data_IF_269474650755
#
_entry.id   IF_269474650755
#
_cell.length_a   1.000
_cell.length_b   1.000
_cell.length_c   1.000
_cell.angle_alpha   90.00
_cell.angle_beta   90.00
_cell.angle_gamma   90.00
#
_symmetry.space_group_name_H-M   'P 1'
#
loop_
_entity.id
_entity.type
_entity.pdbx_description
1 polymer ?
#
# COMPACT_ATOMS: atom_id res chain seq x y z
N UNK A 1 6.75 3.26 8.89
CA UNK A 1 8.38 3.02 8.66
C UNK A 1 8.55 4.31 7.91
N UNK A 2 7.78 4.01 6.46
CA UNK A 2 7.87 5.31 5.76
C UNK A 2 8.09 6.73 5.91
N UNK A 3 6.95 7.36 7.29
CA UNK A 3 7.42 8.39 7.42
C UNK A 3 8.75 8.71 7.26
N UNK A 4 9.53 8.22 8.77
CA UNK A 4 10.76 8.17 9.04
C UNK A 4 11.16 8.28 8.28
N UNK A 5 11.46 7.45 6.41
CA UNK A 5 12.67 7.43 5.69
C UNK A 5 12.72 8.71 4.88
N UNK A 6 11.75 9.31 4.88
CA UNK A 6 11.72 10.50 4.32
C UNK A 6 11.58 11.91 4.65
N UNK A 7 11.19 12.01 6.48
CA UNK A 7 10.86 12.94 7.07
C UNK A 7 12.80 13.88 7.10
N UNK A 8 12.35 15.48 7.50
CA UNK A 8 13.98 16.09 7.83
C UNK A 8 13.89 15.69 9.04
N UNK A 9 15.25 15.77 9.11
CA UNK A 9 15.80 15.98 10.52
C UNK A 9 14.83 16.32 11.58
N UNK A 10 15.04 17.60 11.14
CA UNK A 10 14.28 18.69 12.30
C UNK A 10 12.72 18.33 12.86
N UNK A 11 11.94 17.89 11.28
CA UNK A 11 10.48 17.31 11.24
C UNK A 11 10.46 15.95 12.07
N UNK A 12 11.39 15.48 12.25
CA UNK A 12 11.76 13.86 13.24
C UNK A 12 11.76 14.34 14.43
N UNK A 13 13.11 15.09 14.92
CA UNK A 13 13.42 15.27 16.15
C UNK A 13 12.11 15.93 17.38
N UNK A 14 11.46 16.55 16.09
CA UNK A 14 9.94 17.32 16.21
C UNK A 14 8.81 16.66 17.01
N UNK A 15 8.58 15.70 16.10
CA UNK A 15 7.92 14.46 16.50
C UNK A 15 7.48 13.14 17.31
N UNK A 16 9.05 13.02 17.48
CA UNK A 16 9.45 12.15 18.82
C UNK A 16 10.13 13.31 20.09
N UNK A 17 10.02 14.40 19.90
CA UNK A 17 10.14 15.32 21.36
C UNK A 17 11.88 14.38 21.70
N UNK A 18 12.94 15.29 20.84
CA UNK A 18 14.21 14.84 21.31
C UNK A 18 14.97 16.10 20.31
N UNK A 19 16.11 16.20 20.71
CA UNK A 19 17.08 17.24 20.13
C UNK A 19 17.76 16.57 18.79
N UNK A 20 18.11 17.38 17.52
CA UNK A 20 18.42 16.85 16.27
C UNK A 20 20.07 16.01 16.85
N UNK A 21 20.58 16.29 17.42
CA UNK A 21 21.69 15.83 17.86
C UNK A 21 21.42 14.36 18.40
N UNK A 22 20.56 14.31 19.23
CA UNK A 22 19.84 13.00 19.56
C UNK A 22 19.57 11.79 18.41
N UNK A 23 18.97 12.16 17.57
CA UNK A 23 18.97 11.64 16.34
C UNK A 23 19.79 11.17 15.25
N UNK A 24 21.10 12.05 15.31
CA UNK A 24 21.89 12.01 14.69
C UNK A 24 22.78 11.16 15.45
N UNK A 25 23.10 11.22 16.84
CA UNK A 25 23.75 10.24 17.46
C UNK A 25 23.26 8.78 17.39
N UNK A 26 21.87 8.73 17.79
CA UNK A 26 21.49 7.60 17.34
C UNK A 26 21.72 6.58 16.02
N UNK A 27 22.01 7.66 14.76
CA UNK A 27 22.27 6.79 13.35
C UNK A 27 23.46 6.52 13.44
N UNK A 28 24.90 7.14 14.38
CA UNK A 28 26.19 6.99 14.55
C UNK A 28 26.22 5.42 15.21
N UNK A 29 25.02 5.05 16.87
CA UNK A 29 24.92 4.13 17.20
C UNK A 29 24.73 2.69 16.84
N UNK A 30 23.74 3.15 15.71
CA UNK A 30 23.84 1.75 14.82
C UNK A 30 24.98 1.76 13.45
N UNK A 31 25.75 2.29 13.52
CA UNK A 31 27.16 1.59 12.56
C UNK A 31 27.13 2.76 11.40
N UNK A 32 25.89 3.90 11.37
CA UNK A 32 25.68 4.68 9.97
C UNK A 32 26.64 5.95 10.03
N UNK A 33 27.87 6.37 9.40
CA UNK A 33 28.26 7.44 9.25
C UNK A 33 27.41 8.93 9.10
N UNK A 34 25.84 8.80 9.15
CA UNK A 34 25.04 9.73 9.12
C UNK A 34 23.83 9.84 8.99
N UNK A 35 22.78 10.62 9.59
CA UNK A 35 21.59 10.00 9.62
C UNK A 35 20.98 10.11 8.20
N UNK A 36 21.78 10.87 7.01
CA UNK A 36 20.91 10.88 5.85
C UNK A 36 21.67 9.44 5.08
N UNK A 37 22.84 8.58 5.99
CA UNK A 37 22.89 7.21 5.40
C UNK A 37 22.33 6.48 5.96
N UNK A 38 21.88 6.37 7.32
CA UNK A 38 20.85 5.43 7.76
C UNK A 38 18.93 5.66 7.07
N UNK A 39 19.10 6.59 6.57
CA UNK A 39 17.48 6.83 5.43
C UNK A 39 17.99 6.67 4.53
N UNK A 40 18.71 6.82 3.92
CA UNK A 40 19.19 6.22 2.98
C UNK A 40 19.17 4.30 2.65
N UNK A 41 20.03 3.73 3.57
CA UNK A 41 19.75 2.47 4.32
C UNK A 41 18.32 1.73 3.81
N UNK A 42 17.62 2.52 4.78
CA UNK A 42 16.10 2.67 5.11
C UNK A 42 15.25 2.65 3.64
N UNK A 43 15.67 3.50 3.06
CA UNK A 43 15.09 3.22 1.50
C UNK A 43 15.16 2.63 0.82
N UNK A 44 16.66 2.29 0.99
CA UNK A 44 16.55 0.75 -0.29
C UNK A 44 16.35 -0.34 0.39
N UNK A 45 16.20 -0.72 1.59
CA UNK A 45 15.22 -1.59 2.21
C UNK A 45 14.13 -1.56 2.10
N UNK A 46 13.19 -0.68 2.34
CA UNK A 46 11.97 -0.20 1.41
C UNK A 46 11.66 -0.44 0.49
N UNK A 47 12.66 -0.17 -0.29
CA UNK A 47 12.02 -0.49 -1.67
C UNK A 47 12.70 -1.92 -2.72
N UNK A 48 13.91 -2.32 -1.83
CA UNK A 48 13.79 -3.57 -1.67
C UNK A 48 13.44 -4.70 -1.42
N UNK A 49 12.38 -5.09 -2.64
CA UNK A 49 11.53 -6.36 -2.15
C UNK A 49 13.45 -7.25 -1.41
N UNK A 50 12.61 -8.20 -0.65
CA UNK A 50 13.71 -9.42 -0.13
C UNK A 50 14.51 -9.65 -1.17
N UNK A 51 15.74 -9.79 -1.22
CA UNK A 51 16.76 -10.47 -2.53
C UNK A 51 16.74 -11.76 -1.68
N UNK A 52 16.04 -12.55 -1.89
CA UNK A 52 16.14 -14.03 -1.80
C UNK A 52 17.09 -14.33 -2.51
N UNK A 53 18.23 -15.04 -2.34
CA UNK A 53 19.64 -15.49 -3.12
C UNK A 53 19.34 -16.34 -3.82
N UNK A 54 19.36 -15.59 -5.44
CA UNK A 54 19.03 -16.18 -6.54
C UNK A 54 20.52 -15.84 -7.22
N UNK A 55 21.84 -15.58 -6.69
CA UNK A 55 23.23 -15.65 -6.85
C UNK A 55 23.79 -16.71 -7.96
N UNK A 56 23.28 -17.93 -7.64
CA UNK A 56 24.09 -18.55 -8.95
C UNK A 56 23.96 -18.43 -10.58
N UNK A 57 22.47 -17.81 -10.78
CA UNK A 57 22.55 -17.93 -12.42
C UNK A 57 22.46 -16.33 -12.61
N UNK A 58 22.76 -15.38 -12.30
CA UNK A 58 22.87 -14.18 -12.79
C UNK A 58 23.95 -13.42 -13.03
N UNK A 59 25.19 -14.08 -13.52
CA UNK A 59 26.13 -13.46 -14.22
C UNK A 59 26.53 -13.25 -15.28
N UNK A 60 25.21 -13.38 -16.65
CA UNK A 60 25.40 -13.47 -17.55
C UNK A 60 24.21 -12.38 -17.98
N UNK A 61 23.18 -12.18 -17.66
CA UNK A 61 21.54 -11.61 -18.05
C UNK A 61 22.11 -10.28 -17.90
N UNK A 62 21.21 -9.58 -19.37
CA UNK A 62 21.09 -8.44 -19.49
C UNK A 62 20.25 -7.88 -18.41
N UNK A 63 20.83 -6.10 -18.10
CA UNK A 63 19.91 -5.33 -17.16
C UNK A 63 18.20 -5.74 -17.35
N UNK A 64 17.80 -6.06 -18.61
CA UNK A 64 16.39 -6.25 -18.96
C UNK A 64 16.12 -7.74 -18.27
N UNK A 65 16.66 -8.28 -18.65
CA UNK A 65 16.51 -9.69 -18.11
C UNK A 65 16.85 -9.76 -16.35
N UNK A 66 17.18 -9.15 -16.06
CA UNK A 66 17.66 -9.09 -14.54
C UNK A 66 16.24 -8.68 -14.01
N UNK A 67 15.40 -7.39 -14.59
CA UNK A 67 14.11 -6.81 -14.04
C UNK A 67 13.30 -7.83 -14.38
N UNK A 68 12.83 -8.41 -15.23
CA UNK A 68 12.02 -9.25 -15.71
C UNK A 68 12.55 -10.35 -14.49
N UNK A 69 13.25 -10.75 -14.36
CA UNK A 69 13.27 -12.40 -13.47
C UNK A 69 13.31 -11.98 -12.10
N UNK A 70 13.52 -10.53 -11.66
CA UNK A 70 12.85 -10.22 -10.76
C UNK A 70 11.90 -10.00 -10.02
N UNK A 71 10.90 -9.66 -11.25
CA UNK A 71 9.41 -9.24 -11.27
C UNK A 71 8.70 -10.57 -11.16
N UNK A 72 9.08 -11.83 -11.93
CA UNK A 72 8.70 -12.88 -12.16
C UNK A 72 8.96 -13.78 -10.85
N UNK A 73 9.75 -13.55 -9.88
CA UNK A 73 9.92 -13.95 -8.56
C UNK A 73 8.80 -13.61 -7.72
N UNK A 74 9.00 -11.80 -8.09
CA UNK A 74 7.87 -11.50 -6.55
C UNK A 74 6.36 -12.10 -7.08
N UNK A 75 6.13 -12.11 -8.28
CA UNK A 75 4.68 -12.69 -8.14
C UNK A 75 4.91 -14.11 -8.16
N UNK A 76 5.77 -15.08 -8.56
CA UNK A 76 5.95 -16.63 -7.95
C UNK A 76 5.90 -17.09 -6.15
N UNK A 77 6.86 -15.81 -5.69
CA UNK A 77 6.68 -15.57 -4.31
C UNK A 77 5.32 -14.67 -3.53
N UNK A 78 4.70 -14.15 -3.91
CA UNK A 78 3.38 -13.91 -3.97
C UNK A 78 2.14 -14.95 -3.96
N UNK A 79 2.21 -15.80 -5.18
CA UNK A 79 1.34 -16.89 -5.61
C UNK A 79 1.64 -18.25 -4.41
N UNK A 80 2.91 -17.99 -4.09
CA UNK A 80 3.31 -19.22 -2.97
C UNK A 80 2.71 -18.89 -1.62
N UNK A 81 2.52 -17.74 -1.46
CA UNK A 81 2.19 -17.03 0.00
C UNK A 81 0.36 -16.56 -0.07
N UNK A 82 -0.21 -16.99 -1.18
CA UNK A 82 -1.75 -16.77 -1.02
C UNK A 82 -2.59 -17.41 0.06
N UNK A 83 -3.12 -16.43 0.68
CA UNK A 83 -4.51 -17.43 1.41
C UNK A 83 -5.85 -17.83 0.81
N UNK A 84 -5.99 -18.46 0.25
CA UNK A 84 -7.22 -18.84 -0.37
C UNK A 84 -8.55 -18.86 0.43
N UNK A 85 -8.34 -19.41 1.56
CA UNK A 85 -9.51 -19.44 2.06
C UNK A 85 -10.06 -18.19 2.08
N UNK A 86 -8.92 -16.65 2.79
CA UNK A 86 -9.55 -15.45 2.84
C UNK A 86 -9.60 -14.76 1.02
N UNK A 87 -9.10 -15.52 -0.12
CA UNK A 87 -9.07 -15.07 -1.22
C UNK A 87 -10.97 -15.21 -1.30
N UNK A 88 -11.18 -16.58 -1.43
CA UNK A 88 -12.44 -17.24 -1.02
C UNK A 88 -13.73 -15.90 -0.63
N UNK A 89 -13.28 -15.95 1.07
CA UNK A 89 -14.09 -15.17 1.67
C UNK A 89 -14.20 -13.64 0.90
N UNK A 90 -13.04 -13.06 0.14
CA UNK A 90 -13.39 -12.17 -0.50
C UNK A 90 -14.30 -12.11 -1.50
N UNK A 91 -14.42 -13.06 -2.42
CA UNK A 91 -14.73 -13.23 -3.39
C UNK A 91 -16.38 -13.65 -2.97
N UNK A 92 -16.63 -13.89 -2.11
CA UNK A 92 -18.03 -14.11 -1.74
C UNK A 92 -18.77 -12.54 -1.23
N UNK A 93 -17.52 -12.28 -0.32
CA UNK A 93 -18.31 -10.45 0.05
C UNK A 93 -18.33 -9.96 -1.15
N UNK A 94 -17.86 -10.05 -1.96
CA UNK A 94 -18.17 -8.97 -3.38
C UNK A 94 -19.58 -9.51 -3.98
N UNK A 95 -19.27 -10.97 -4.23
CA UNK A 95 -20.25 -11.74 -4.95
C UNK A 95 -22.00 -11.25 -4.16
N UNK A 96 -21.83 -11.25 -3.36
CA UNK A 96 -22.52 -10.96 -1.98
C UNK A 96 -23.05 -9.01 -1.66
N UNK A 97 -22.30 -8.49 -1.81
CA UNK A 97 -22.25 -6.65 -1.21
C UNK A 97 -23.43 -5.67 -2.35
N UNK A 98 -24.79 -5.37 -1.83
CA UNK A 98 -25.21 -4.20 -2.41
C UNK A 98 -24.25 -3.43 -2.76
N UNK A 99 -23.32 -2.82 -2.54
CA UNK A 99 -22.41 -1.41 -2.85
C UNK A 99 -20.97 -2.11 -2.72
N UNK A 100 -19.73 -1.77 -4.08
CA UNK A 100 -18.75 -2.24 -3.82
C UNK A 100 -18.06 -0.73 -3.84
N UNK A 101 -17.22 -0.01 -3.11
CA UNK A 101 -16.79 1.09 -3.37
C UNK A 101 -14.79 0.49 -3.26
N UNK A 102 -14.30 1.03 -4.47
CA UNK A 102 -13.52 0.86 -4.67
C UNK A 102 -12.28 2.73 -4.60
N UNK A 103 -11.12 2.81 -3.68
CA UNK A 103 -10.66 3.73 -3.55
C UNK A 103 -9.20 3.37 -3.82
N UNK A 104 -8.57 4.75 -4.22
CA UNK A 104 -6.91 4.65 -3.94
C UNK A 104 -6.99 6.02 -4.12
N UNK A 105 -5.59 6.94 -3.62
CA UNK A 105 -5.00 8.37 -3.97
C UNK A 105 -4.16 8.28 -4.34
N UNK A 106 -3.77 9.20 -5.00
CA UNK A 106 -2.67 9.62 -6.05
C UNK A 106 -2.28 8.51 -7.15
N UNK A 107 -1.30 7.94 -6.86
CA UNK A 107 -0.65 6.96 -7.87
C UNK A 107 -1.29 5.22 -8.09
N UNK A 108 -1.95 5.24 -6.72
CA UNK A 108 -2.96 4.24 -6.66
C UNK A 108 -4.03 4.18 -6.98
N UNK A 109 -4.82 5.62 -7.31
CA UNK A 109 -5.85 5.72 -8.03
C UNK A 109 -6.38 5.25 -9.34
N UNK A 110 -5.14 5.08 -10.14
CA UNK A 110 -5.13 4.40 -10.97
C UNK A 110 -5.24 2.69 -11.45
N UNK A 111 -4.41 2.20 -10.27
CA UNK A 111 -4.66 0.52 -9.98
C UNK A 111 -6.43 0.67 -9.50
N UNK A 112 -7.04 1.33 -8.72
CA UNK A 112 -7.81 1.48 -8.49
C UNK A 112 -9.35 2.30 -9.17
N UNK A 113 -8.88 2.45 -9.77
CA UNK A 113 -10.00 2.83 -11.24
C UNK A 113 -10.02 1.67 -12.45
N UNK A 114 -8.67 1.19 -12.77
CA UNK A 114 -8.86 0.15 -13.57
C UNK A 114 -9.43 -0.90 -13.10
N UNK A 115 -9.51 -1.97 -11.84
CA UNK A 115 -9.83 -2.47 -11.08
C UNK A 115 -11.56 -2.58 -10.83
N UNK A 116 -11.78 -1.25 -10.51
CA UNK A 116 -13.39 -0.46 -10.05
C UNK A 116 -14.04 -0.69 -11.62
N UNK A 117 -13.63 -0.22 -12.42
CA UNK A 117 -13.99 -0.26 -13.99
C UNK A 117 -14.36 -1.98 -14.42
N UNK A 118 -13.16 -2.75 -13.86
CA UNK A 118 -13.15 -4.39 -14.52
C UNK A 118 -14.14 -4.70 -13.00
N UNK A 119 -14.65 -5.04 -12.09
CA UNK A 119 -15.46 -5.21 -11.13
C UNK A 119 -17.07 -4.66 -11.64
N UNK A 120 -17.45 -3.44 -12.24
CA UNK A 120 -18.28 -2.92 -12.26
C UNK A 120 -19.24 -3.33 -13.26
N UNK A 121 -18.24 -3.79 -14.89
CA UNK A 121 -18.43 -4.24 -15.55
C UNK A 121 -19.03 -6.15 -15.44
N UNK A 122 -18.67 -6.54 -14.72
CA UNK A 122 -18.99 -8.10 -14.23
C UNK A 122 -20.17 -7.87 -13.41
N UNK A 123 -20.14 -6.78 -11.94
CA UNK A 123 -21.36 -6.90 -11.02
C UNK A 123 -22.52 -6.14 -11.30
N UNK A 124 -22.10 -4.94 -11.49
CA UNK A 124 -22.88 -3.74 -11.99
C UNK A 124 -23.18 -2.63 -10.97
N UNK A 125 -22.64 -2.82 -9.47
CA UNK A 125 -22.78 -2.35 -8.07
C UNK A 125 -21.52 -1.36 -7.55
N UNK A 126 -20.43 -1.47 -8.29
CA UNK A 126 -18.76 -1.40 -8.15
C UNK A 126 -18.78 0.16 -8.07
N UNK A 127 -18.40 1.42 -7.71
CA UNK A 127 -18.46 2.83 -7.70
C UNK A 127 -16.84 2.99 -7.08
N UNK A 128 -16.72 3.99 -7.71
CA UNK A 128 -15.01 4.41 -7.75
C UNK A 128 -14.81 5.96 -7.13
N UNK A 129 -14.06 5.27 -5.84
CA UNK A 129 -14.17 7.24 -4.88
C UNK A 129 -12.96 7.61 -5.18
N UNK A 130 -12.90 8.91 -5.62
CA UNK A 130 -11.79 9.72 -5.75
C UNK A 130 -11.26 10.72 -4.90
N UNK A 131 -10.40 11.19 -4.78
CA UNK A 131 -9.56 12.00 -3.43
C UNK A 131 -9.96 13.17 -4.08
N UNK A 132 -10.82 13.56 -3.31
CA UNK A 132 -11.07 15.34 -3.34
C UNK A 132 -12.63 15.57 -4.08
N UNK A 133 -13.49 15.84 -4.07
CA UNK A 133 -14.18 16.59 -4.83
C UNK A 133 -15.51 15.26 -5.61
N UNK A 134 -15.38 14.14 -5.24
CA UNK A 134 -16.37 13.29 -5.55
C UNK A 134 -17.69 13.55 -4.58
N UNK A 135 -18.77 13.56 -5.29
CA UNK A 135 -20.19 13.63 -4.98
C UNK A 135 -20.37 12.32 -4.78
N UNK A 136 -19.62 11.27 -5.23
CA UNK A 136 -20.02 9.53 -4.44
C UNK A 136 -19.13 9.65 -3.09
N UNK A 137 -18.64 10.77 -2.41
CA UNK A 137 -17.78 10.56 -1.15
C UNK A 137 -19.37 10.94 -0.21
N UNK A 138 -20.94 11.07 -0.41
CA UNK A 138 -21.70 11.22 0.45
C UNK A 138 -22.20 9.62 0.26
N UNK A 139 -21.86 8.82 -0.90
CA UNK A 139 -21.89 6.98 -0.53
C UNK A 139 -21.39 6.61 0.87
N UNK A 140 -20.62 7.03 1.50
CA UNK A 140 -19.92 6.90 2.91
C UNK A 140 -21.54 6.49 4.05
N UNK A 141 -22.20 7.74 3.31
CA UNK A 141 -23.66 7.76 4.36
C UNK A 141 -24.94 6.22 4.35
N UNK A 142 -24.77 5.87 3.19
CA UNK A 142 -25.73 4.94 2.34
C UNK A 142 -24.87 3.45 2.73
N UNK A 143 -23.47 3.22 3.68
CA UNK A 143 -22.58 2.11 4.44
C UNK A 143 -23.79 1.23 4.87
N UNK A 144 -23.55 -0.24 4.41
CA UNK A 144 -24.41 -0.88 5.45
C UNK A 144 -23.44 -2.25 5.37
N UNK A 145 -23.82 -3.24 5.93
CA UNK A 145 -23.25 -4.54 6.42
C UNK A 145 -22.92 -5.32 5.58
N UNK A 146 -23.82 -4.88 4.62
CA UNK A 146 -23.18 -5.72 2.96
C UNK A 146 -22.75 -4.79 1.97
N UNK A 147 -22.15 -3.40 2.45
CA UNK A 147 -21.00 -2.83 1.62
C UNK A 147 -19.22 -3.29 1.64
N UNK A 148 -19.01 -3.43 0.78
CA UNK A 148 -17.49 -3.68 0.35
C UNK A 148 -16.82 -2.67 0.08
N UNK A 149 -15.73 -2.44 1.08
CA UNK A 149 -14.55 -1.45 0.51
C UNK A 149 -13.68 -1.57 0.21
N UNK A 150 -13.21 -1.70 -0.84
CA UNK A 150 -11.83 -2.14 -1.29
C UNK A 150 -10.95 -0.85 -1.43
N UNK A 151 -9.85 -0.77 -0.76
CA UNK A 151 -8.81 0.17 -0.55
C UNK A 151 -7.34 -0.19 -1.19
N UNK A 152 -7.17 0.47 -2.14
CA UNK A 152 -5.93 0.43 -3.18
C UNK A 152 -4.98 1.18 -2.64
N UNK A 153 -3.78 0.70 -1.73
CA UNK A 153 -2.63 2.23 -1.37
C UNK A 153 -1.52 1.12 -1.38
N UNK A 154 -0.56 1.92 -2.44
CA UNK A 154 0.91 1.89 -2.44
C UNK A 154 1.76 2.52 -1.79
N UNK A 155 3.11 2.13 -1.59
CA UNK A 155 4.35 2.91 -1.28
C UNK A 155 3.88 4.45 -1.12
N UNK A 156 4.35 5.15 0.23
CA UNK A 156 3.60 6.46 0.78
C UNK A 156 2.33 6.53 1.10
N UNK A 157 1.85 5.64 1.37
CA UNK A 157 -0.05 6.28 2.11
C UNK A 157 -0.52 7.50 2.43
N UNK A 158 -1.46 7.57 1.82
CA UNK A 158 -2.04 8.74 2.08
C UNK A 158 -3.09 8.57 2.82
N UNK A 159 -3.07 9.90 3.95
CA UNK A 159 -4.22 9.79 4.68
C UNK A 159 -5.36 10.09 4.53
N UNK A 160 -5.98 10.43 3.55
CA UNK A 160 -7.29 10.56 3.09
C UNK A 160 -7.23 8.70 3.01
N UNK A 161 -6.90 8.34 1.88
CA UNK A 161 -7.27 7.00 1.67
C UNK A 161 -7.72 5.99 3.44
N UNK A 162 -6.54 6.10 4.07
CA UNK A 162 -6.48 5.52 5.30
C UNK A 162 -7.92 5.74 5.92
N UNK A 163 -7.98 7.29 6.35
CA UNK A 163 -9.61 7.55 6.63
C UNK A 163 -10.70 7.20 6.31
N UNK A 164 -10.90 7.15 5.05
CA UNK A 164 -11.95 6.63 4.23
C UNK A 164 -12.48 5.44 4.73
N UNK A 165 -11.10 4.67 4.31
CA UNK A 165 -11.33 2.86 4.96
C UNK A 165 -12.08 2.93 6.31
N UNK A 166 -10.98 3.50 6.97
CA UNK A 166 -11.49 3.57 8.27
C UNK A 166 -12.93 3.68 8.90
N UNK A 167 -13.29 5.23 8.33
CA UNK A 167 -14.73 5.60 8.20
C UNK A 167 -15.79 4.30 7.94
N UNK A 168 -15.23 3.97 6.87
CA UNK A 168 -16.21 3.08 6.51
C UNK A 168 -16.09 1.70 7.01
N UNK A 169 -15.10 0.88 7.73
CA UNK A 169 -15.51 0.06 8.41
C UNK A 169 -16.37 0.40 9.63
N UNK A 170 -15.78 1.21 10.06
CA UNK A 170 -16.87 1.97 11.64
C UNK A 170 -17.87 2.15 11.29
N UNK A 171 -18.73 2.72 10.06
CA UNK A 171 -20.02 1.85 9.62
C UNK A 171 -20.74 1.18 9.23
N UNK A 172 -19.78 -0.63 9.44
CA UNK A 172 -20.51 -1.61 9.03
C UNK A 172 -19.70 -2.25 7.78
N UNK A 173 -18.92 -1.29 6.68
CA UNK A 173 -18.50 -2.03 5.59
C UNK A 173 -17.41 -3.48 6.30
N UNK A 174 -17.44 -4.27 5.36
CA UNK A 174 -16.48 -5.13 5.20
C UNK A 174 -15.22 -4.23 4.39
N UNK A 175 -13.98 -4.54 4.99
CA UNK A 175 -13.28 -4.02 4.43
C UNK A 175 -11.87 -4.83 3.84
N UNK A 176 -11.64 -4.76 2.53
CA UNK A 176 -10.84 -5.16 1.64
C UNK A 176 -9.13 -4.42 1.30
N UNK A 177 -8.22 -4.85 1.79
CA UNK A 177 -6.72 -3.65 1.67
C UNK A 177 -5.70 -4.79 1.53
#
# INVERSE_FOLDING_TARGET
KDEFSYATLAKLSKDISVSETTVIRFAYSLGFDSFSAMQQKLREEILSVPQRNVEGQIQNQTFYQKVFSREMQALQDWISHIDEELLDKTVEALLNADHILVTGARSSYHAANWFGNRLNLLLGNTHIIQEFYDPRFDLLNHITDKTVVISIAFARYTKWTYRYADSAKKMGATLVS
#
